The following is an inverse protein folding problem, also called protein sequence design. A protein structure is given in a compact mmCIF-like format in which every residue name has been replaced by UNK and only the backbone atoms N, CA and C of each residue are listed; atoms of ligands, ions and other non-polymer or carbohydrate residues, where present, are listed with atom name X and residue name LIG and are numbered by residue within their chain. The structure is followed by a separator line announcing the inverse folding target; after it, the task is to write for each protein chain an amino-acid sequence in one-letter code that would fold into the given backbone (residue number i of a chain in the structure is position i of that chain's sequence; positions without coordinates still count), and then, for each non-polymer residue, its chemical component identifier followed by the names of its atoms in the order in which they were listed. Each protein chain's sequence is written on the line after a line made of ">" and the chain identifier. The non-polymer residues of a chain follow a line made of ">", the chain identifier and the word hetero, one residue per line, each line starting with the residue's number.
data_IF_993089340805
#
_entry.id   IF_993089340805
#
_cell.length_a   1.000
_cell.length_b   1.000
_cell.length_c   1.000
_cell.angle_alpha   90.00
_cell.angle_beta   90.00
_cell.angle_gamma   90.00
#
_symmetry.space_group_name_H-M   'P 1'
#
loop_
_entity.id
_entity.type
_entity.pdbx_description
1 polymer ?
#
# COMPACT_ATOMS: atom_id res chain seq x y z
N UNK A 1 7.41 -26.78 -14.85
CA UNK A 1 9.19 -26.95 -15.29
C UNK A 1 9.10 -25.67 -15.27
N UNK A 2 10.49 -24.94 -14.65
CA UNK A 2 10.96 -23.67 -14.64
C UNK A 2 12.54 -23.31 -14.53
N UNK A 3 12.97 -24.97 -15.59
CA UNK A 3 13.96 -24.95 -16.63
C UNK A 3 14.07 -23.66 -17.65
N UNK A 4 15.14 -22.85 -17.45
CA UNK A 4 15.14 -22.14 -18.22
C UNK A 4 14.58 -20.51 -18.04
N UNK A 5 14.42 -20.35 -16.85
CA UNK A 5 13.92 -18.88 -16.32
C UNK A 5 15.33 -18.23 -15.82
N UNK A 6 15.23 -17.14 -15.68
CA UNK A 6 16.22 -16.54 -15.02
C UNK A 6 15.43 -15.85 -13.79
N UNK A 7 16.23 -14.73 -12.91
CA UNK A 7 15.07 -14.66 -11.42
C UNK A 7 16.04 -13.39 -11.39
N UNK A 8 15.25 -12.03 -11.06
CA UNK A 8 15.97 -11.08 -11.01
C UNK A 8 15.44 -10.89 -9.30
N UNK A 9 16.61 -10.71 -8.11
CA UNK A 9 16.30 -10.00 -6.73
C UNK A 9 16.63 -8.45 -6.95
N UNK A 10 15.68 -7.89 -6.47
CA UNK A 10 15.49 -6.44 -6.15
C UNK A 10 15.16 -6.11 -4.57
N UNK A 11 16.19 -4.98 -3.99
CA UNK A 11 15.73 -4.52 -2.71
C UNK A 11 15.57 -3.29 -2.86
N UNK A 12 14.18 -2.86 -1.44
CA UNK A 12 13.74 -1.54 -1.72
C UNK A 12 13.41 -0.78 0.28
N UNK A 13 13.88 0.09 0.19
CA UNK A 13 13.99 1.00 1.35
C UNK A 13 12.75 1.95 1.55
N UNK A 14 11.97 1.83 2.79
CA UNK A 14 10.72 2.56 2.87
C UNK A 14 10.50 2.44 4.46
N UNK A 15 9.02 2.63 4.84
CA UNK A 15 8.61 2.89 5.76
C UNK A 15 7.30 2.26 5.68
N UNK A 16 6.40 1.92 6.71
CA UNK A 16 5.05 1.14 6.86
C UNK A 16 4.17 2.23 7.92
N UNK A 17 3.02 1.97 7.99
CA UNK A 17 2.16 1.99 9.14
C UNK A 17 1.45 0.59 9.50
N UNK A 18 0.98 -0.03 10.82
CA UNK A 18 0.50 -1.06 10.60
C UNK A 18 -0.95 -0.63 11.66
N UNK A 19 -1.24 -1.72 11.88
CA UNK A 19 -2.79 -1.81 13.13
C UNK A 19 -3.01 -3.18 12.78
N UNK A 20 -3.30 -3.74 14.24
CA UNK A 20 -3.84 -4.70 14.52
C UNK A 20 -5.45 -4.92 15.07
N UNK A 21 -5.89 -5.77 14.27
CA UNK A 21 -7.14 -6.23 13.77
C UNK A 21 -7.38 -7.70 14.58
N UNK A 22 -8.15 -7.13 15.63
CA UNK A 22 -8.64 -8.69 16.38
C UNK A 22 -9.77 -9.15 15.75
N UNK A 23 -9.96 -10.41 15.75
CA UNK A 23 -10.79 -11.34 15.54
C UNK A 23 -11.82 -11.77 16.30
N UNK A 24 -13.04 -11.94 15.99
CA UNK A 24 -13.82 -13.35 16.49
C UNK A 24 -14.58 -14.02 15.31
N UNK A 25 -13.81 -15.14 14.92
CA UNK A 25 -14.63 -15.74 13.83
C UNK A 25 -14.08 -15.36 12.70
N UNK A 26 -14.65 -14.83 12.25
CA UNK A 26 -14.55 -14.07 10.77
C UNK A 26 -14.62 -12.71 10.49
N UNK A 27 -14.74 -12.20 11.70
CA UNK A 27 -15.60 -10.55 12.13
C UNK A 27 -14.91 -9.84 12.38
N UNK A 28 -14.26 -8.46 12.28
CA UNK A 28 -13.07 -7.40 13.04
C UNK A 28 -14.40 -7.67 14.13
N UNK A 29 -13.57 -7.44 15.42
CA UNK A 29 -14.02 -7.71 16.97
C UNK A 29 -13.56 -6.20 17.37
N UNK A 30 -12.15 -6.09 17.32
CA UNK A 30 -11.54 -4.49 17.87
C UNK A 30 -10.61 -4.40 17.26
N UNK A 31 -9.95 -3.26 17.37
CA UNK A 31 -8.42 -2.56 16.91
C UNK A 31 -7.73 -2.09 18.12
N UNK A 32 -6.13 -2.30 17.71
CA UNK A 32 -5.30 -1.90 18.62
C UNK A 32 -4.29 -1.74 17.94
N UNK A 33 -2.86 -0.79 18.71
CA UNK A 33 -1.77 -1.41 18.39
C UNK A 33 -1.21 -0.75 17.03
N UNK A 34 -1.71 0.38 16.78
CA UNK A 34 -0.92 1.13 16.00
C UNK A 34 0.64 1.52 16.00
N UNK A 35 1.34 1.32 14.98
CA UNK A 35 2.51 1.54 14.89
C UNK A 35 3.10 2.15 13.48
N UNK A 36 4.72 2.59 13.24
CA UNK A 36 4.94 2.91 12.40
C UNK A 36 6.37 2.37 12.29
N UNK A 37 7.45 2.48 10.95
CA UNK A 37 8.79 2.09 11.26
C UNK A 37 9.46 2.34 10.01
N UNK A 38 10.67 1.90 9.68
CA UNK A 38 10.93 1.54 8.59
C UNK A 38 11.01 -0.14 8.20
N UNK A 39 10.60 0.11 6.43
CA UNK A 39 10.02 -0.90 5.67
C UNK A 39 11.56 -1.52 4.78
N UNK A 40 11.79 -2.94 4.90
CA UNK A 40 12.97 -3.14 3.87
C UNK A 40 12.21 -4.47 3.00
N UNK A 41 11.89 -4.28 2.25
CA UNK A 41 10.96 -5.05 0.97
C UNK A 41 12.38 -5.42 -0.38
N UNK A 42 11.89 -6.90 -0.11
CA UNK A 42 12.98 -7.85 -0.86
C UNK A 42 12.20 -8.85 -2.30
N UNK A 43 12.26 -8.40 -3.02
CA UNK A 43 11.67 -9.36 -4.36
C UNK A 43 12.90 -9.82 -4.87
N UNK A 44 11.69 -11.28 -5.92
CA UNK A 44 12.34 -11.74 -6.90
C UNK A 44 11.10 -12.31 -8.01
N UNK A 45 11.80 -11.41 -9.17
CA UNK A 45 11.03 -11.52 -9.87
C UNK A 45 11.60 -12.75 -11.27
N UNK A 46 10.65 -12.99 -11.88
CA UNK A 46 11.28 -14.20 -12.99
C UNK A 46 10.73 -13.37 -14.38
N UNK A 47 11.92 -14.09 -15.22
CA UNK A 47 12.14 -13.39 -16.60
C UNK A 47 10.68 -13.34 -17.23
N UNK A 48 9.45 -14.20 -16.87
CA UNK A 48 8.31 -14.01 -17.81
C UNK A 48 7.51 -12.79 -17.03
N UNK A 49 8.11 -12.02 -15.82
CA UNK A 49 7.25 -11.06 -14.60
C UNK A 49 6.96 -11.35 -13.70
N UNK A 50 6.41 -12.46 -13.78
CA UNK A 50 5.79 -13.16 -12.18
C UNK A 50 7.20 -12.79 -11.24
N UNK A 51 6.63 -12.67 -9.33
CA UNK A 51 6.84 -12.67 -8.38
C UNK A 51 7.07 -13.85 -8.50
N UNK A 52 8.54 -14.61 -7.62
CA UNK A 52 8.07 -15.83 -6.91
C UNK A 52 8.63 -15.28 -5.54
N UNK A 53 8.85 -14.49 -5.24
CA UNK A 53 9.60 -14.42 -4.01
C UNK A 53 9.16 -12.67 -3.31
N UNK A 54 8.64 -12.66 -2.29
CA UNK A 54 8.66 -11.49 -1.88
C UNK A 54 8.66 -11.51 0.01
N UNK A 55 9.86 -10.68 0.15
CA UNK A 55 10.05 -10.52 2.04
C UNK A 55 9.66 -9.28 2.13
N UNK A 56 8.83 -8.97 3.27
CA UNK A 56 8.34 -7.71 4.10
C UNK A 56 9.60 -7.96 5.30
N UNK A 57 10.61 -7.10 5.65
CA UNK A 57 10.82 -6.71 6.60
C UNK A 57 10.93 -5.44 7.40
N UNK A 58 10.50 -5.92 8.85
CA UNK A 58 9.83 -4.48 9.65
C UNK A 58 10.34 -4.74 11.04
N UNK A 59 10.41 -3.74 12.13
CA UNK A 59 10.99 -4.03 13.32
C UNK A 59 9.48 -4.66 14.05
N UNK A 60 8.50 -4.82 13.91
CA UNK A 60 7.50 -5.44 14.13
C UNK A 60 7.44 -7.12 13.55
N UNK A 61 8.31 -7.50 12.76
CA UNK A 61 8.20 -8.83 12.50
C UNK A 61 8.61 -9.15 11.02
N UNK A 62 8.89 -9.69 10.36
CA UNK A 62 9.26 -10.26 9.02
C UNK A 62 8.04 -11.18 8.34
N UNK A 63 7.55 -10.88 7.29
CA UNK A 63 6.39 -11.83 6.18
C UNK A 63 7.48 -12.23 5.08
N UNK A 64 7.57 -13.55 4.62
CA UNK A 64 7.67 -13.58 3.57
C UNK A 64 6.73 -14.80 2.89
N UNK A 65 6.89 -14.31 1.74
CA UNK A 65 5.79 -15.21 0.65
C UNK A 65 6.84 -15.92 -0.55
N UNK A 66 6.96 -17.24 -0.08
CA UNK A 66 7.90 -18.16 -1.42
C UNK A 66 7.08 -19.21 -1.89
N UNK A 67 7.10 -18.89 -3.31
CA UNK A 67 6.39 -19.67 -4.12
C UNK A 67 6.89 -21.14 -4.41
N UNK A 68 7.89 -21.52 -4.01
CA UNK A 68 8.96 -22.55 -3.89
C UNK A 68 8.36 -23.40 -2.45
N UNK A 69 7.63 -22.44 -1.12
CA UNK A 69 7.30 -23.13 0.10
C UNK A 69 5.92 -22.81 0.21
N UNK A 70 5.24 -23.25 -0.40
CA UNK A 70 3.33 -23.16 -1.02
C UNK A 70 2.75 -22.22 -0.76
N UNK A 71 3.42 -20.39 -1.20
CA UNK A 71 2.71 -19.25 -1.31
C UNK A 71 2.20 -19.34 -3.02
N UNK A 72 1.03 -18.74 -2.81
CA UNK A 72 0.22 -18.58 -3.98
C UNK A 72 0.44 -17.09 -4.36
N UNK A 73 0.76 -17.27 -5.85
CA UNK A 73 0.48 -15.95 -6.89
C UNK A 73 -0.86 -15.45 -7.27
N UNK A 74 -1.41 -14.69 -7.29
CA UNK A 74 -2.49 -14.22 -8.32
C UNK A 74 -2.49 -12.86 -8.75
N UNK A 75 -2.32 -12.73 -10.10
CA UNK A 75 -2.44 -11.87 -10.77
C UNK A 75 -3.58 -10.97 -10.62
N UNK A 76 -3.95 -9.56 -10.49
CA UNK A 76 -5.23 -9.16 -10.26
C UNK A 76 -5.26 -7.76 -11.43
N UNK A 77 -6.54 -7.72 -11.30
CA UNK A 77 -6.97 -6.06 -12.27
C UNK A 77 -6.01 -5.62 -11.48
N UNK A 78 -5.86 -4.09 -12.92
CA UNK A 78 -4.37 -3.02 -12.32
C UNK A 78 -3.55 -3.16 -12.14
N UNK A 79 -2.67 -4.48 -12.45
CA UNK A 79 -1.30 -5.14 -12.15
C UNK A 79 -0.92 -5.21 -10.55
N UNK A 80 -2.12 -5.34 -9.84
CA UNK A 80 -1.63 -5.75 -8.90
C UNK A 80 -0.91 -7.06 -8.08
N UNK A 81 -0.06 -7.71 -7.82
CA UNK A 81 -0.43 -8.97 -6.86
C UNK A 81 -0.44 -9.63 -5.69
N UNK A 82 -0.97 -10.15 -5.65
CA UNK A 82 -1.74 -11.34 -4.52
C UNK A 82 -0.85 -12.34 -4.43
N UNK A 83 -0.43 -12.42 -3.15
CA UNK A 83 0.23 -13.50 -2.44
C UNK A 83 -0.62 -14.06 -1.31
N UNK A 84 -0.65 -15.07 -0.87
CA UNK A 84 -0.89 -15.93 -0.20
C UNK A 84 -0.30 -17.03 0.26
N UNK A 85 0.18 -17.19 1.69
CA UNK A 85 0.86 -18.17 2.83
C UNK A 85 0.06 -18.32 3.64
N UNK A 86 0.13 -19.59 4.20
CA UNK A 86 -1.27 -20.21 5.04
C UNK A 86 -2.53 -19.10 5.46
N UNK A 87 -2.46 -18.90 6.89
CA UNK A 87 -3.67 -17.43 6.96
C UNK A 87 -3.18 -15.92 5.98
N UNK A 88 -2.53 -15.78 5.98
CA UNK A 88 -1.71 -14.72 5.65
C UNK A 88 -1.75 -14.24 4.12
N UNK A 89 -1.92 -12.71 4.13
CA UNK A 89 -1.99 -12.53 2.38
C UNK A 89 -1.29 -11.24 2.53
N UNK A 90 -0.93 -10.95 0.64
CA UNK A 90 -0.12 -9.72 0.62
C UNK A 90 -0.79 -9.02 -0.79
N UNK A 91 -1.07 -7.76 -1.13
CA UNK A 91 -1.27 -7.26 -1.77
C UNK A 91 -0.27 -5.98 -2.62
N UNK A 92 0.30 -6.14 -3.42
CA UNK A 92 1.19 -5.23 -3.73
C UNK A 92 2.06 -5.14 -5.30
N UNK A 93 2.18 -3.74 -5.47
CA UNK A 93 3.13 -3.47 -6.63
C UNK A 93 4.11 -2.65 -6.44
N UNK A 94 5.11 -3.25 -7.91
CA UNK A 94 6.28 -2.79 -8.13
C UNK A 94 6.15 -2.27 -9.59
N UNK A 95 6.69 -0.99 -9.54
CA UNK A 95 6.95 -0.01 -10.49
C UNK A 95 8.71 0.01 -10.52
N UNK A 96 9.05 0.84 -11.44
CA UNK A 96 10.47 0.99 -11.65
C UNK A 96 11.22 1.24 -10.76
N UNK A 97 10.98 2.38 -9.73
CA UNK A 97 11.90 2.90 -8.62
C UNK A 97 10.81 2.92 -7.40
N UNK A 98 9.90 2.70 -7.35
CA UNK A 98 8.93 2.11 -5.92
C UNK A 98 8.34 1.06 -6.39
N UNK A 99 8.08 0.98 -4.92
CA UNK A 99 6.78 -0.67 -4.96
C UNK A 99 6.21 0.21 -3.46
N UNK A 100 4.62 -0.30 -3.73
CA UNK A 100 3.97 -0.39 -2.91
C UNK A 100 2.84 -1.14 -2.35
N UNK A 101 2.60 -1.68 -1.21
CA UNK A 101 1.31 -2.48 -0.81
C UNK A 101 0.95 -2.73 0.49
N UNK A 102 0.35 -3.96 1.04
CA UNK A 102 -0.65 -4.49 2.34
C UNK A 102 -0.16 -6.04 1.77
N UNK A 103 0.51 -6.04 3.87
CA UNK A 103 0.56 -7.42 3.79
C UNK A 103 -0.18 -7.78 5.63
N UNK A 104 -0.26 -9.04 6.04
CA UNK A 104 -0.21 -8.95 6.89
C UNK A 104 0.33 -9.87 7.80
N UNK A 105 0.23 -10.46 8.97
CA UNK A 105 0.95 -11.01 9.54
C UNK A 105 -0.34 -11.41 10.72
N UNK A 106 -0.38 -13.02 10.74
CA UNK A 106 -1.68 -13.60 11.88
C UNK A 106 -1.39 -14.33 12.36
N UNK A 107 -1.57 -13.85 14.06
CA UNK A 107 -1.04 -14.40 15.28
C UNK A 107 -2.37 -14.89 16.03
N UNK A 108 -2.72 -16.10 16.46
CA UNK A 108 -3.90 -16.79 16.75
C UNK A 108 -5.07 -15.64 16.35
N UNK A 109 -5.84 -14.82 16.79
CA UNK A 109 -7.09 -14.25 16.72
C UNK A 109 -6.78 -12.79 16.26
N UNK A 110 -5.34 -12.30 16.21
CA UNK A 110 -5.00 -10.84 15.68
C UNK A 110 -4.39 -11.03 14.22
N UNK A 111 -4.83 -10.37 13.33
CA UNK A 111 -4.33 -9.77 12.34
C UNK A 111 -3.28 -8.88 12.22
N UNK A 112 -2.39 -8.53 12.22
CA UNK A 112 -1.34 -7.03 12.01
C UNK A 112 -1.08 -6.76 10.89
N UNK A 113 -2.02 -5.82 10.52
CA UNK A 113 -1.90 -5.48 8.87
C UNK A 113 -1.01 -4.18 8.81
N UNK A 114 0.24 -4.03 8.34
CA UNK A 114 1.08 -3.32 6.98
C UNK A 114 0.58 -2.85 5.98
N UNK A 115 0.55 -1.72 5.95
CA UNK A 115 0.41 -0.76 4.75
C UNK A 115 2.25 -0.11 4.39
N UNK A 116 2.24 0.04 3.37
CA UNK A 116 3.66 0.50 3.41
C UNK A 116 4.51 0.70 1.79
N UNK A 117 5.31 1.40 1.80
CA UNK A 117 5.72 1.90 0.31
C UNK A 117 7.53 2.13 0.59
N UNK A 118 8.09 1.55 -0.63
CA UNK A 118 9.29 1.69 -0.59
C UNK A 118 10.06 1.54 -1.88
N UNK A 119 11.34 1.97 -2.07
CA UNK A 119 11.80 2.76 -3.58
C UNK A 119 13.57 2.51 -3.09
N UNK A 120 13.48 2.73 -4.91
CA UNK A 120 15.33 3.14 -5.19
C UNK A 120 15.48 4.70 -5.46
N UNK A 121 16.60 4.89 -4.94
CA UNK A 121 16.71 6.77 -5.62
C UNK A 121 15.67 7.48 -5.35
N UNK A 122 15.59 7.91 -4.33
CA UNK A 122 14.81 8.99 -3.30
C UNK A 122 15.00 10.10 -4.14
N UNK A 123 14.28 10.83 -4.63
CA UNK A 123 14.79 12.37 -5.32
C UNK A 123 14.88 13.14 -4.26
N UNK A 124 15.80 13.38 -4.33
CA UNK A 124 17.12 14.37 -2.81
C UNK A 124 16.09 15.63 -3.22
N UNK A 125 15.98 16.10 -4.70
CA UNK A 125 15.11 17.68 -4.35
C UNK A 125 14.30 17.40 -5.68
N UNK A 126 13.03 17.31 -5.65
CA UNK A 126 12.19 17.04 -7.39
C UNK A 126 12.31 18.56 -7.46
N UNK A 127 12.03 19.87 -6.92
CA UNK A 127 11.92 21.10 -7.10
C UNK A 127 13.07 21.40 -8.44
N UNK A 128 13.94 20.89 -8.02
CA UNK A 128 15.50 21.43 -8.86
C UNK A 128 15.23 20.31 -10.27
N UNK A 129 14.17 19.64 -10.04
CA UNK A 129 14.07 18.21 -11.58
C UNK A 129 13.10 18.56 -12.43
N UNK A 130 12.21 19.46 -11.63
CA UNK A 130 10.75 19.29 -12.27
C UNK A 130 10.33 20.61 -11.23
N UNK A 131 8.86 21.53 -11.85
CA UNK A 131 8.50 22.29 -10.82
C UNK A 131 7.31 21.99 -10.93
N UNK A 132 6.68 20.78 -11.17
CA UNK A 132 5.42 20.03 -11.33
C UNK A 132 5.24 18.69 -11.71
N UNK A 133 4.63 18.04 -11.25
CA UNK A 133 4.45 16.61 -11.86
C UNK A 133 2.54 16.11 -11.82
N UNK A 134 2.41 15.20 -12.81
CA UNK A 134 0.96 14.40 -12.26
C UNK A 134 1.85 13.13 -12.49
N UNK A 135 1.15 11.91 -11.48
CA UNK A 135 1.09 10.91 -11.74
C UNK A 135 -0.07 9.99 -11.50
N UNK A 136 0.11 8.97 -12.04
CA UNK A 136 -0.99 7.83 -12.09
C UNK A 136 -1.16 6.49 -11.79
N UNK A 137 -1.41 6.39 -11.01
CA UNK A 137 -0.99 4.51 -10.71
C UNK A 137 -2.68 3.89 -9.93
N UNK A 138 -1.91 3.66 -8.96
CA UNK A 138 -3.08 2.22 -8.13
C UNK A 138 -2.92 2.53 -6.69
N UNK A 139 -4.31 2.38 -5.74
CA UNK A 139 -3.73 2.14 -4.33
C UNK A 139 -4.71 0.37 -4.26
N UNK A 140 -3.99 0.32 -3.40
CA UNK A 140 -3.96 -1.22 -2.72
C UNK A 140 -4.53 -1.20 -0.92
N UNK A 141 -5.27 -1.87 -0.08
CA UNK A 141 -5.46 -1.67 1.13
C UNK A 141 -6.45 -2.83 1.53
N UNK A 142 -6.44 -2.35 2.60
CA UNK A 142 -8.07 -3.37 3.53
C UNK A 142 -9.00 -2.69 4.02
N UNK A 143 -9.95 -2.78 3.94
CA UNK A 143 -11.31 -2.20 4.56
C UNK A 143 -11.45 -2.89 5.59
N UNK A 144 -11.77 -2.61 6.91
CA UNK A 144 -12.61 -3.38 8.15
C UNK A 144 -13.26 -2.31 8.91
N UNK A 145 -14.72 -3.14 9.30
CA UNK A 145 -15.29 -2.52 9.75
C UNK A 145 -15.67 -3.39 11.32
N UNK A 146 -15.87 -3.02 12.41
CA UNK A 146 -16.55 -4.21 13.53
C UNK A 146 -17.46 -4.88 13.27
N UNK A 147 -17.72 -5.97 13.46
CA UNK A 147 -18.68 -6.84 13.65
C UNK A 147 -18.69 -7.28 11.88
N UNK A 148 -17.82 -7.00 10.76
CA UNK A 148 -18.06 -7.44 9.01
C UNK A 148 -16.64 -8.29 9.45
N UNK A 149 -16.64 -8.81 8.07
CA UNK A 149 -15.60 -9.55 7.44
C UNK A 149 -14.61 -8.29 6.88
N UNK A 150 -13.00 -8.53 6.74
CA UNK A 150 -12.22 -7.71 6.30
C UNK A 150 -12.22 -8.00 5.08
N UNK A 151 -12.31 -6.60 4.12
CA UNK A 151 -12.17 -6.73 2.42
C UNK A 151 -10.94 -5.82 2.08
N UNK A 152 -10.28 -6.64 1.09
CA UNK A 152 -8.79 -6.46 0.38
C UNK A 152 -9.80 -5.44 -0.90
N UNK A 153 -9.07 -4.16 -0.98
CA UNK A 153 -9.49 -3.29 -1.93
C UNK A 153 -8.89 -2.37 -2.77
N UNK A 154 -8.70 -2.70 -3.95
CA UNK A 154 -7.91 -2.07 -5.13
C UNK A 154 -8.68 -0.57 -5.68
N UNK A 155 -7.79 1.01 -6.19
CA UNK A 155 -8.34 1.64 -6.54
C UNK A 155 -7.78 2.36 -7.47
N UNK A 156 -8.20 3.10 -8.30
CA UNK A 156 -7.00 4.22 -8.86
C UNK A 156 -6.41 5.16 -8.18
N UNK A 157 -5.23 5.76 -8.53
CA UNK A 157 -4.79 7.17 -7.41
C UNK A 157 -4.00 8.14 -8.67
N UNK A 158 -4.23 8.74 -8.37
CA UNK A 158 -3.68 10.26 -9.12
C UNK A 158 -3.51 11.48 -8.14
N UNK A 159 -2.27 11.61 -8.29
CA UNK A 159 -1.63 12.88 -7.64
C UNK A 159 -1.29 13.74 -8.32
N UNK A 160 -1.39 15.01 -8.00
CA UNK A 160 -0.64 16.54 -9.05
C UNK A 160 0.52 17.24 -7.56
N UNK A 161 1.56 17.22 -8.23
CA UNK A 161 2.67 18.23 -7.12
C UNK A 161 3.06 19.06 -7.86
N UNK A 162 3.08 19.90 -6.94
CA UNK A 162 3.56 21.40 -7.23
C UNK A 162 5.13 21.19 -6.43
N UNK A 163 6.22 21.08 -6.57
CA UNK A 163 7.19 20.82 -6.08
C UNK A 163 7.88 22.48 -5.48
N UNK A 164 7.71 23.58 -6.53
CA UNK A 164 8.25 24.60 -6.13
C UNK A 164 7.24 25.33 -5.04
N UNK A 165 6.07 24.79 -4.78
CA UNK A 165 4.82 25.12 -3.86
C UNK A 165 5.43 24.09 -2.48
N UNK A 166 5.45 22.95 -2.48
CA UNK A 166 6.16 21.91 -1.54
C UNK A 166 4.84 21.56 -1.19
N UNK A 167 3.48 21.97 -2.19
CA UNK A 167 2.42 20.65 -2.08
C UNK A 167 1.91 19.34 -3.34
N UNK A 168 1.55 18.74 -2.99
CA UNK A 168 1.05 17.53 -3.39
C UNK A 168 -0.58 17.22 -3.10
N UNK A 169 -1.48 17.55 -4.35
CA UNK A 169 -3.38 17.09 -3.71
C UNK A 169 -2.74 15.58 -4.66
N UNK A 170 -3.43 14.30 -3.60
CA UNK A 170 -3.58 13.32 -3.91
C UNK A 170 -5.25 13.20 -3.46
N UNK A 171 -5.65 11.84 -4.77
CA UNK A 171 -6.73 11.37 -4.49
C UNK A 171 -6.97 9.70 -5.17
N UNK A 172 -8.42 8.85 -4.85
CA UNK A 172 -8.33 7.67 -5.14
C UNK A 172 -10.01 7.84 -5.93
N UNK A 173 -9.80 6.87 -6.90
CA UNK A 173 -11.34 6.83 -7.55
C UNK A 173 -11.02 4.87 -7.85
N UNK A 174 -12.88 4.70 -8.15
CA UNK A 174 -12.94 3.62 -8.53
C UNK A 174 -12.39 2.51 -7.61
N UNK A 175 -12.81 2.82 -6.13
CA UNK A 175 -12.20 1.68 -5.07
C UNK A 175 -13.35 0.52 -5.27
N UNK A 176 -12.95 -0.31 -5.01
CA UNK A 176 -13.57 -1.99 -5.15
C UNK A 176 -12.85 -2.73 -4.60
N UNK A 177 -13.81 -3.43 -3.89
CA UNK A 177 -13.71 -4.89 -3.10
C UNK A 177 -12.86 -5.87 -3.71
N UNK A 178 -11.85 -6.46 -3.55
CA UNK A 178 -12.05 -8.07 -4.17
C UNK A 178 -11.47 -9.20 -3.45
N UNK A 179 -11.91 -10.27 -4.00
CA UNK A 179 -10.98 -11.76 -2.63
C UNK A 179 -9.67 -11.64 -3.29
N UNK A 180 -9.06 -12.01 -2.13
CA UNK A 180 -7.91 -12.49 -2.20
C UNK A 180 -6.93 -14.03 -3.12
N UNK A 181 -7.77 -14.89 -2.70
CA UNK A 181 -8.28 -16.33 -3.24
C UNK A 181 -8.48 -16.27 -4.73
N UNK A 182 -8.76 -15.20 -5.21
CA UNK A 182 -10.10 -15.45 -6.35
C UNK A 182 -9.87 -14.94 -7.16
N UNK A 183 -9.02 -13.38 -7.31
CA UNK A 183 -9.21 -11.96 -7.65
C UNK A 183 -10.81 -11.71 -7.64
N UNK A 184 -11.36 -12.53 -7.33
CA UNK A 184 -13.09 -11.84 -8.03
C UNK A 184 -13.23 -10.16 -7.63
N UNK A 185 -13.80 -9.62 -8.10
CA UNK A 185 -14.62 -8.21 -7.53
C UNK A 185 -15.89 -8.62 -6.70
N UNK A 186 -15.57 -8.11 -5.59
CA UNK A 186 -16.85 -7.76 -4.35
C UNK A 186 -17.51 -6.67 -4.49
N UNK A 187 -17.78 -5.84 -6.03
CA UNK A 187 -18.24 -4.52 -6.01
C UNK A 187 -17.47 -3.33 -5.24
N UNK A 188 -18.15 -2.40 -5.65
CA UNK A 188 -17.78 -0.94 -5.48
C UNK A 188 -18.24 -0.13 -4.21
N UNK A 189 -16.88 0.32 -3.53
CA UNK A 189 -16.81 0.99 -2.30
C UNK A 189 -16.42 2.28 -2.41
N UNK A 190 -17.02 3.20 -3.58
CA UNK A 190 -16.34 4.44 -3.83
C UNK A 190 -17.01 5.22 -2.82
N UNK A 191 -17.55 5.16 -1.82
CA UNK A 191 -17.46 5.71 -0.76
C UNK A 191 -15.94 6.17 0.19
N UNK A 192 -15.25 5.19 -0.47
CA UNK A 192 -14.31 5.10 0.28
C UNK A 192 -13.14 5.47 -0.58
N UNK A 193 -13.51 6.31 -1.53
CA UNK A 193 -12.27 6.82 -2.50
C UNK A 193 -11.70 8.08 -1.14
N UNK A 194 -10.08 8.14 -1.18
CA UNK A 194 -9.96 9.34 -0.16
C UNK A 194 -9.21 10.33 -1.42
N UNK A 195 -9.31 11.46 -0.44
CA UNK A 195 -8.73 12.76 -1.23
C UNK A 195 -7.78 13.63 -0.28
N UNK A 196 -7.04 14.54 -0.42
CA UNK A 196 -6.13 15.16 0.49
C UNK A 196 -4.91 16.17 0.07
N UNK A 197 -4.73 17.48 0.41
CA UNK A 197 -3.31 17.53 0.33
C UNK A 197 -2.33 18.08 0.97
N UNK A 198 -1.00 17.34 0.74
CA UNK A 198 0.09 16.89 1.40
C UNK A 198 0.92 18.24 1.33
N UNK A 199 1.57 18.11 2.38
CA UNK A 199 2.96 19.35 2.31
C UNK A 199 3.79 19.08 2.38
N UNK A 200 5.04 19.53 1.92
CA UNK A 200 6.18 19.36 1.94
C UNK A 200 6.62 18.39 3.44
N UNK A 201 7.25 17.87 3.83
CA UNK A 201 7.46 16.98 5.54
C UNK A 201 8.92 17.52 5.99
N UNK A 202 9.26 18.44 6.78
CA UNK A 202 10.34 18.15 7.73
C UNK A 202 11.75 18.95 6.77
N UNK A 203 12.93 18.85 6.67
CA UNK A 203 13.66 19.08 6.19
C UNK A 203 14.69 18.59 4.81
N UNK A 204 13.71 17.37 4.54
CA UNK A 204 13.62 16.26 3.46
C UNK A 204 12.85 17.40 2.33
N UNK A 205 13.47 16.91 0.86
CA UNK A 205 12.47 17.73 0.21
C UNK A 205 11.39 16.25 -0.92
N UNK A 206 11.44 15.64 -0.81
CA UNK A 206 11.12 14.20 -1.05
C UNK A 206 9.85 13.41 -0.64
N UNK A 207 9.44 13.95 1.18
CA UNK A 207 8.41 13.31 1.70
C UNK A 207 7.11 14.29 1.50
N UNK A 208 5.98 13.73 1.49
CA UNK A 208 4.86 14.44 1.96
C UNK A 208 4.26 14.25 2.40
N UNK A 209 3.29 14.83 3.64
CA UNK A 209 2.53 14.12 4.69
C UNK A 209 1.00 15.70 4.72
N UNK A 210 -0.01 14.75 4.82
CA UNK A 210 -1.03 15.67 5.42
C UNK A 210 -2.12 14.54 5.43
N UNK A 211 -3.62 15.18 6.28
CA UNK A 211 -4.61 14.36 6.40
C UNK A 211 -5.27 13.86 5.00
N UNK A 212 -5.83 12.38 4.69
CA UNK A 212 -6.13 12.51 3.44
C UNK A 212 -7.66 11.74 4.70
N UNK A 213 -9.08 11.87 3.35
CA UNK A 213 -10.28 11.95 4.15
C UNK A 213 -11.03 11.26 2.63
N UNK A 214 -11.69 9.97 3.26
CA UNK A 214 -12.83 9.58 2.58
C UNK A 214 -13.75 10.37 2.21
N UNK A 215 -15.02 10.18 1.10
CA UNK A 215 -16.03 10.91 0.39
C UNK A 215 -17.56 10.18 1.54
N UNK A 216 -16.97 9.17 2.16
CA UNK A 216 -17.94 8.85 3.59
C UNK A 216 -18.96 10.03 3.79
N UNK A 217 -20.24 10.50 3.25
CA UNK A 217 -20.82 11.67 3.43
C UNK A 217 -21.18 11.89 4.74
N UNK A 218 -21.60 10.50 6.12
CA UNK A 218 -21.82 10.99 7.00
C UNK A 218 -21.10 10.22 8.00
N UNK A 219 -20.02 9.82 7.84
CA UNK A 219 -19.19 8.90 8.80
C UNK A 219 -17.98 8.60 7.87
N UNK A 220 -17.31 9.99 7.48
CA UNK A 220 -15.75 10.10 6.94
C UNK A 220 -14.93 9.65 7.73
N UNK A 221 -14.06 8.77 6.82
CA UNK A 221 -12.92 7.86 7.44
C UNK A 221 -11.38 8.87 7.34
N UNK A 222 -10.69 9.25 8.66
CA UNK A 222 -9.31 10.41 7.89
C UNK A 222 -8.34 9.64 8.50
N UNK A 223 -7.44 10.14 8.29
CA UNK A 223 -5.74 9.59 8.75
C UNK A 223 -4.58 10.80 7.74
N UNK A 224 -3.42 10.63 8.51
CA UNK A 224 -2.24 10.85 7.58
C UNK A 224 -2.06 10.14 6.98
N UNK A 225 -1.42 10.79 5.57
CA UNK A 225 -0.95 10.27 4.72
C UNK A 225 0.77 10.66 4.33
N UNK A 226 1.18 9.33 4.25
CA UNK A 226 2.83 9.76 4.16
C UNK A 226 3.34 9.15 2.71
N UNK A 227 3.59 10.24 1.73
CA UNK A 227 4.23 10.29 0.56
C UNK A 227 5.71 10.37 0.24
N UNK A 228 6.11 9.63 -0.53
CA UNK A 228 7.70 10.13 -0.92
C UNK A 228 7.88 9.80 -2.77
N UNK A 229 9.21 10.28 -3.02
CA UNK A 229 8.91 10.62 -4.43
C UNK A 229 10.34 9.80 -4.74
N UNK A 230 10.18 9.51 -5.79
CA UNK A 230 11.58 8.04 -6.24
C UNK A 230 12.09 8.63 -7.59
N UNK A 231 12.91 7.84 -8.32
CA UNK A 231 13.87 8.21 -9.40
C UNK A 231 14.47 9.42 -9.63
N UNK A 232 15.29 9.39 -10.28
CA UNK A 232 16.32 10.78 -10.07
C UNK A 232 15.76 11.54 -11.32
N UNK A 233 14.78 11.50 -11.46
CA UNK A 233 14.02 12.71 -12.27
C UNK A 233 12.51 13.21 -11.50
N UNK A 234 12.38 11.98 -10.47
CA UNK A 234 10.81 12.46 -9.64
C UNK A 234 9.85 11.71 -10.81
N UNK A 235 10.14 10.45 -10.68
CA UNK A 235 9.84 9.63 -12.15
C UNK A 235 8.38 8.79 -11.57
N UNK A 236 8.42 8.49 -10.14
CA UNK A 236 7.58 7.77 -9.35
C UNK A 236 7.05 8.50 -7.70
N UNK A 237 6.07 7.98 -7.20
CA UNK A 237 5.45 8.56 -5.60
C UNK A 237 5.02 7.26 -5.74
N UNK A 238 5.03 7.09 -4.19
CA UNK A 238 4.56 6.25 -3.39
C UNK A 238 4.46 6.28 -1.80
N UNK A 239 3.39 5.98 -1.07
CA UNK A 239 2.76 6.36 -0.04
C UNK A 239 1.74 5.49 0.45
N UNK A 240 1.90 5.71 1.97
CA UNK A 240 0.50 4.92 2.67
C UNK A 240 -0.17 5.47 3.56
N UNK A 241 -0.98 5.53 3.98
CA UNK A 241 -2.18 6.04 5.36
C UNK A 241 -3.15 4.79 5.49
N UNK A 242 -3.18 5.10 7.41
CA UNK A 242 -4.40 4.30 7.99
C UNK A 242 -5.53 5.32 8.34
N UNK A 243 -6.57 5.40 7.61
CA UNK A 243 -7.80 6.07 8.17
C UNK A 243 -9.10 5.58 9.10
N UNK A 244 -9.34 6.62 9.97
CA UNK A 244 -9.99 5.90 11.18
C UNK A 244 -11.44 6.35 11.36
N UNK A 245 -12.32 5.81 11.59
CA UNK A 245 -13.90 7.17 11.92
C UNK A 245 -13.42 7.49 13.10
N UNK A 246 -13.81 8.74 13.49
CA UNK A 246 -13.82 9.48 14.74
C UNK A 246 -14.41 8.49 15.85
N UNK A 247 -15.43 7.37 15.85
CA UNK A 247 -15.75 6.23 16.70
C UNK A 247 -15.19 5.19 17.21
N UNK A 248 -14.06 4.79 15.98
CA UNK A 248 -12.87 3.85 15.51
C UNK A 248 -13.50 2.42 15.74
N UNK A 249 -14.53 2.44 14.85
CA UNK A 249 -15.47 1.02 14.52
C UNK A 249 -15.08 0.76 13.18
N UNK A 250 -14.27 1.97 11.87
CA UNK A 250 -13.91 1.25 10.79
C UNK A 250 -12.31 2.29 10.52
N UNK A 251 -11.87 0.97 9.75
CA UNK A 251 -10.53 1.75 9.30
C UNK A 251 -10.53 1.17 7.53
N UNK A 252 -9.54 2.05 7.16
CA UNK A 252 -9.15 1.47 5.62
C UNK A 252 -7.32 2.14 5.52
N UNK A 253 -6.80 1.12 5.78
CA UNK A 253 -5.52 0.60 5.57
C UNK A 253 -5.01 0.76 4.24
N UNK A 254 -4.08 1.70 3.76
CA UNK A 254 -4.07 1.32 2.38
C UNK A 254 -2.90 2.31 1.98
N UNK A 255 -1.87 1.32 1.15
CA UNK A 255 -0.78 2.45 0.12
C UNK A 255 -1.07 2.66 -1.35
N UNK A 256 -0.48 3.77 -1.63
CA UNK A 256 -0.44 4.17 -3.16
C UNK A 256 0.70 4.58 -3.69
N UNK A 257 0.29 4.30 -5.16
CA UNK A 257 1.85 5.08 -6.05
C UNK A 257 1.17 4.82 -7.44
N UNK A 258 2.28 6.03 -7.74
CA UNK A 258 2.07 5.82 -9.50
C UNK A 258 3.14 6.96 -9.74
N UNK A 259 3.31 6.50 -11.03
CA UNK A 259 4.39 7.11 -12.25
C UNK A 259 3.91 8.52 -12.94
N UNK A 260 4.58 8.88 -13.17
CA UNK A 260 4.51 10.07 -14.43
C UNK A 260 4.31 9.88 -15.78
#
# INVERSE_FOLDING_TARGET
>A
NTSGLSFTTSQYAGTYNSIDINMSGSSVASYSNQSSGNLSLTSTRRSDGLISYAKFSTAAGDQTFDTNNGATIATFTKGAIGLTSNNDGALFRLDTYSGYGMWEITTGNTSRVFVGQSGTNLTSNPAAVVSSASYTGYALGILTEIGYAPIFTTADFSATANFSSGSMSVSTSNTRGISLSTGNDLGSYSADNISGTLSKSGSNNYTYTGTVTSNYASNSISGTATLQVYGPSAESVAGSAILTRGDGTRNHALSFGGTR
#
